data_IF_658693894970
#
_entry.id   IF_658693894970
#
_cell.length_a   1.000
_cell.length_b   1.000
_cell.length_c   1.000
_cell.angle_alpha   90.00
_cell.angle_beta   90.00
_cell.angle_gamma   90.00
#
_symmetry.space_group_name_H-M   'P 1'
#
loop_
_entity.id
_entity.type
_entity.pdbx_description
1 polymer ?
#
# COMPACT_ATOMS: atom_id res chain seq x y z
N UNK A 1 13.53 -1.94 -17.48
CA UNK A 1 14.42 -1.82 -16.61
C UNK A 1 14.45 -2.90 -15.73
N UNK A 2 15.54 -4.06 -16.38
CA UNK A 2 16.06 -5.47 -15.33
C UNK A 2 16.95 -4.76 -14.21
N UNK A 3 17.56 -3.79 -14.02
CA UNK A 3 18.32 -3.54 -12.91
C UNK A 3 18.17 -3.93 -11.82
N UNK A 4 18.40 -4.05 -10.68
CA UNK A 4 18.52 -4.46 -8.97
C UNK A 4 18.23 -3.22 -8.35
N UNK A 5 17.90 -3.23 -7.72
CA UNK A 5 16.83 -1.80 -5.94
C UNK A 5 18.60 -1.34 -5.64
N UNK A 6 19.74 -2.07 -5.75
CA UNK A 6 20.88 -1.65 -5.24
C UNK A 6 21.71 -1.17 -6.61
N UNK A 7 22.05 -1.94 -7.41
CA UNK A 7 22.48 -0.87 -8.79
C UNK A 7 21.49 0.63 -9.41
N UNK A 8 19.93 0.61 -8.77
CA UNK A 8 19.54 1.77 -9.30
C UNK A 8 20.04 2.87 -8.27
N UNK A 9 19.98 2.12 -6.28
CA UNK A 9 19.98 3.01 -5.91
C UNK A 9 21.64 3.63 -5.91
N UNK A 10 22.73 2.66 -5.78
CA UNK A 10 24.09 3.02 -6.08
C UNK A 10 23.94 4.69 -7.61
N UNK A 11 23.16 4.34 -8.46
CA UNK A 11 23.07 5.12 -9.73
C UNK A 11 22.64 6.42 -9.42
N UNK A 12 21.77 6.19 -8.48
CA UNK A 12 21.17 7.50 -8.30
C UNK A 12 21.56 8.18 -7.14
N UNK A 13 21.85 7.74 -5.78
CA UNK A 13 22.03 8.20 -4.56
C UNK A 13 22.64 9.71 -4.59
N UNK A 14 23.61 9.83 -6.13
CA UNK A 14 23.72 11.53 -5.92
C UNK A 14 22.75 11.92 -6.41
N UNK A 15 21.80 12.14 -6.52
CA UNK A 15 20.66 13.02 -6.80
C UNK A 15 19.96 12.61 -5.62
N UNK A 16 19.95 12.40 -4.53
CA UNK A 16 19.48 12.05 -2.97
C UNK A 16 18.81 11.20 -2.79
N UNK A 17 18.77 9.98 -3.64
CA UNK A 17 17.72 8.71 -3.43
C UNK A 17 18.66 7.95 -2.41
N UNK A 18 17.66 7.90 -1.07
CA UNK A 18 18.04 7.26 0.04
C UNK A 18 17.77 5.37 0.09
N UNK A 19 16.58 5.58 -0.39
CA UNK A 19 16.04 4.15 -0.73
C UNK A 19 15.23 3.67 -2.03
N UNK A 20 15.64 2.58 -2.78
CA UNK A 20 14.65 2.00 -3.66
C UNK A 20 13.69 0.86 -3.83
N UNK A 21 12.52 1.21 -3.79
CA UNK A 21 11.40 0.05 -3.41
C UNK A 21 10.98 -0.75 -5.01
N UNK A 22 11.32 -1.75 -5.82
CA UNK A 22 10.41 -2.43 -6.51
C UNK A 22 9.25 -2.54 -6.46
N UNK A 23 8.16 -2.76 -7.18
CA UNK A 23 6.64 -2.85 -7.08
C UNK A 23 6.36 -4.07 -7.82
N UNK A 24 6.17 -5.18 -7.30
CA UNK A 24 5.70 -6.48 -7.44
C UNK A 24 4.42 -6.63 -7.89
N UNK A 25 3.76 -7.56 -8.95
CA UNK A 25 2.91 -8.10 -9.51
C UNK A 25 1.89 -9.13 -9.22
N UNK A 26 1.12 -9.69 -8.68
CA UNK A 26 1.11 -11.31 -8.47
C UNK A 26 0.83 -11.05 -9.67
N UNK A 27 1.07 -12.29 -10.16
CA UNK A 27 0.01 -13.07 -11.53
C UNK A 27 -0.01 -14.71 -11.12
N UNK A 28 -1.02 -15.20 -10.91
CA UNK A 28 -1.59 -16.35 -10.60
C UNK A 28 -0.80 -16.95 -9.13
N UNK A 29 0.28 -17.78 -8.85
CA UNK A 29 0.87 -18.16 -7.81
C UNK A 29 2.35 -17.53 -7.74
N UNK A 30 2.80 -16.96 -8.88
CA UNK A 30 4.60 -15.78 -9.20
C UNK A 30 4.07 -14.38 -9.14
N UNK A 31 4.95 -14.15 -8.15
CA UNK A 31 5.01 -12.71 -8.08
C UNK A 31 6.46 -12.06 -9.47
N UNK A 32 5.52 -11.25 -10.06
CA UNK A 32 6.66 -10.75 -11.36
C UNK A 32 6.81 -9.05 -10.91
N UNK A 33 8.21 -9.24 -10.79
CA UNK A 33 8.82 -7.70 -11.22
C UNK A 33 8.20 -6.57 -12.12
N UNK A 34 7.45 -5.58 -11.55
CA UNK A 34 7.65 -4.65 -12.25
C UNK A 34 8.49 -3.38 -12.98
N UNK A 35 8.12 -2.93 -14.34
CA UNK A 35 8.99 -1.88 -14.37
C UNK A 35 9.05 -0.51 -13.50
N UNK A 36 8.03 -0.36 -12.28
CA UNK A 36 7.78 0.71 -11.72
C UNK A 36 8.84 0.34 -10.47
N UNK A 37 9.17 1.53 -9.53
CA UNK A 37 9.56 1.59 -8.65
C UNK A 37 9.98 2.87 -7.70
N UNK A 38 9.84 2.78 -6.63
CA UNK A 38 9.50 3.88 -5.32
C UNK A 38 11.07 4.59 -5.08
N UNK A 39 10.93 5.46 -5.20
CA UNK A 39 11.93 6.29 -4.85
C UNK A 39 11.93 7.10 -3.69
N UNK A 40 13.12 6.94 -2.70
CA UNK A 40 13.06 7.79 -1.35
C UNK A 40 13.86 8.68 -1.52
N UNK A 41 13.71 10.37 -1.14
CA UNK A 41 14.66 11.09 -1.30
C UNK A 41 14.84 11.68 0.12
N UNK A 42 16.20 12.26 0.33
CA UNK A 42 16.19 12.93 1.24
C UNK A 42 16.12 14.41 1.47
N UNK A 43 15.05 14.74 0.75
CA UNK A 43 14.34 16.12 0.23
C UNK A 43 13.15 16.39 1.28
N UNK A 44 12.45 17.30 1.40
CA UNK A 44 10.94 17.59 1.73
C UNK A 44 10.70 17.62 0.47
N UNK A 45 11.12 18.13 -0.37
CA UNK A 45 10.32 18.29 -1.81
C UNK A 45 11.33 17.68 -3.04
N UNK A 46 9.65 16.80 -3.05
CA UNK A 46 10.04 15.79 -4.22
C UNK A 46 10.49 16.20 -5.55
N UNK A 47 11.98 15.61 -6.38
CA UNK A 47 12.33 16.89 -7.55
C UNK A 47 11.57 16.03 -8.94
N UNK A 48 11.34 17.21 -9.47
CA UNK A 48 10.21 16.82 -10.59
C UNK A 48 10.81 15.57 -11.55
N UNK A 49 12.18 15.84 -11.74
CA UNK A 49 12.59 14.43 -12.72
C UNK A 49 13.39 14.07 -11.52
N UNK A 50 14.39 12.89 -12.09
CA UNK A 50 15.37 12.06 -12.01
C UNK A 50 16.17 11.49 -13.10
N UNK A 51 17.36 12.15 -13.35
CA UNK A 51 18.66 11.92 -14.04
C UNK A 51 18.60 9.86 -14.50
N UNK A 52 18.40 9.13 -14.98
CA UNK A 52 19.06 7.91 -15.01
C UNK A 52 19.49 7.70 -16.66
N UNK A 53 20.98 7.57 -16.15
CA UNK A 53 21.69 7.43 -16.96
C UNK A 53 21.63 8.66 -18.46
N UNK A 54 21.21 8.68 -19.54
CA UNK A 54 20.84 9.67 -20.42
C UNK A 54 19.17 10.18 -20.44
N UNK A 55 18.48 9.27 -19.53
CA UNK A 55 17.25 9.71 -19.79
C UNK A 55 16.91 10.90 -18.96
N UNK A 56 15.83 11.39 -18.58
CA UNK A 56 15.20 12.58 -17.73
C UNK A 56 13.80 11.78 -17.11
N UNK A 57 13.79 11.32 -16.06
CA UNK A 57 12.08 10.49 -15.64
C UNK A 57 11.71 11.44 -14.90
N UNK A 58 10.50 11.25 -14.94
CA UNK A 58 9.39 12.21 -14.48
C UNK A 58 9.10 11.48 -13.22
N UNK A 59 9.13 12.26 -11.87
CA UNK A 59 9.02 11.56 -10.90
C UNK A 59 7.00 12.01 -10.61
N UNK A 60 6.76 11.06 -9.73
CA UNK A 60 5.04 11.66 -8.92
C UNK A 60 5.02 11.18 -7.77
N UNK A 61 4.55 11.26 -6.86
CA UNK A 61 3.98 11.20 -5.52
C UNK A 61 3.59 9.86 -5.47
N UNK A 62 4.67 9.20 -4.28
CA UNK A 62 3.76 8.32 -4.58
C UNK A 62 2.82 7.76 -3.33
N UNK A 63 1.29 7.49 -3.24
CA UNK A 63 0.54 7.51 -2.62
C UNK A 63 -0.14 5.79 -2.14
N UNK A 64 0.43 5.62 -1.13
CA UNK A 64 0.58 4.28 -0.81
C UNK A 64 -0.97 3.53 -0.76
N UNK A 65 -1.38 2.24 -0.78
CA UNK A 65 -3.03 1.78 -0.14
C UNK A 65 -2.16 1.23 1.17
N UNK A 66 -4.04 1.84 1.61
CA UNK A 66 -4.48 1.95 3.15
C UNK A 66 -3.63 0.08 3.65
N UNK A 67 -3.17 0.51 4.77
CA UNK A 67 -2.63 -0.90 4.96
C UNK A 67 -3.69 -1.42 5.86
N UNK A 68 -4.26 -2.76 5.34
CA UNK A 68 -4.91 -3.57 5.73
C UNK A 68 -4.64 -4.87 7.01
N UNK A 69 -5.04 -4.92 7.89
CA UNK A 69 -4.72 -6.41 8.74
C UNK A 69 -4.93 -7.31 8.19
N UNK A 70 -4.08 -8.85 7.73
CA UNK A 70 -4.60 -9.71 7.44
C UNK A 70 -4.86 -10.90 8.52
N UNK A 71 -4.91 -10.36 10.07
CA UNK A 71 -5.85 -11.05 10.89
C UNK A 71 -7.00 -10.49 11.32
N UNK A 72 -7.40 -9.23 11.69
CA UNK A 72 -8.31 -8.70 12.22
C UNK A 72 -9.34 -7.92 11.06
N UNK A 73 -8.80 -7.77 9.83
CA UNK A 73 -9.61 -7.24 8.35
C UNK A 73 -9.50 -5.36 8.46
N UNK A 74 -9.54 -4.85 10.06
CA UNK A 74 -9.18 -3.20 10.17
C UNK A 74 -7.99 -2.87 9.37
N UNK A 75 -8.33 -1.35 9.17
CA UNK A 75 -7.04 -0.90 8.63
C UNK A 75 -6.57 0.14 9.59
N UNK A 76 -5.12 0.68 9.32
CA UNK A 76 -4.17 1.10 9.96
C UNK A 76 -3.11 0.51 10.80
N UNK A 77 -3.25 -0.96 10.94
CA UNK A 77 -1.57 -1.74 11.49
C UNK A 77 -1.38 -3.10 11.01
N UNK A 78 -0.31 -3.51 11.37
CA UNK A 78 -0.07 -5.00 10.24
C UNK A 78 -0.31 -5.67 11.20
N UNK A 79 -0.30 -6.87 10.33
CA UNK A 79 -0.56 -8.09 11.72
C UNK A 79 0.43 -8.25 12.50
N UNK A 80 1.64 -8.52 12.66
CA UNK A 80 2.26 -8.54 13.35
C UNK A 80 2.34 -7.61 14.68
N UNK A 81 1.58 -6.48 14.41
CA UNK A 81 1.17 -5.42 15.40
C UNK A 81 -0.51 -5.33 16.16
N UNK A 82 -0.92 -6.32 15.62
CA UNK A 82 -2.75 -6.90 15.54
C UNK A 82 -2.57 -7.80 16.94
N UNK A 83 -3.15 -6.90 17.77
CA UNK A 83 -4.07 -7.50 18.91
C UNK A 83 -5.56 -8.09 18.88
N UNK A 84 -6.20 -7.74 17.36
CA UNK A 84 -7.59 -8.30 17.58
C UNK A 84 -7.54 -9.70 17.49
N UNK A 85 -8.39 -10.51 17.03
CA UNK A 85 -8.94 -11.61 16.98
C UNK A 85 -8.65 -12.24 15.13
N UNK A 86 -8.63 -13.24 15.08
CA UNK A 86 -8.66 -13.93 13.60
C UNK A 86 -9.97 -13.52 12.89
N UNK A 87 -10.17 -12.82 11.62
CA UNK A 87 -11.46 -12.51 11.28
C UNK A 87 -11.19 -12.90 9.73
N UNK A 88 -12.35 -13.64 9.13
CA UNK A 88 -12.78 -14.49 7.84
C UNK A 88 -12.67 -12.45 7.21
N UNK A 89 -12.10 -12.79 6.24
CA UNK A 89 -11.83 -11.82 4.86
C UNK A 89 -12.96 -11.49 4.06
N UNK A 90 -14.11 -12.63 3.82
CA UNK A 90 -15.19 -12.82 3.04
C UNK A 90 -16.28 -12.46 3.61
N UNK A 91 -16.63 -13.28 4.91
CA UNK A 91 -18.00 -12.93 5.38
C UNK A 91 -17.86 -12.10 6.95
N UNK A 92 -16.39 -11.37 7.15
CA UNK A 92 -15.95 -11.00 8.70
C UNK A 92 -16.51 -11.76 10.00
N UNK A 93 -16.97 -13.45 10.04
CA UNK A 93 -17.40 -14.16 11.16
C UNK A 93 -15.36 -14.73 11.88
N UNK A 94 -15.80 -14.83 13.25
CA UNK A 94 -14.16 -15.26 13.64
C UNK A 94 -14.37 -16.84 14.31
N UNK A 95 -15.28 -17.40 13.38
CA UNK A 95 -15.16 -18.95 13.42
C UNK A 95 -14.35 -19.32 13.25
N UNK A 96 -13.66 -19.19 11.91
CA UNK A 96 -13.16 -20.43 10.67
C UNK A 96 -12.16 -18.76 10.34
N UNK A 97 -11.32 -19.70 9.53
CA UNK A 97 -10.16 -19.11 8.53
C UNK A 97 -10.88 -19.03 7.13
N UNK A 98 -10.67 -17.54 6.69
CA UNK A 98 -10.61 -17.62 5.27
C UNK A 98 -10.65 -18.50 4.02
N UNK A 99 -10.08 -19.36 4.73
CA UNK A 99 -9.58 -20.46 3.50
C UNK A 99 -10.90 -21.63 3.54
N UNK A 100 -11.26 -21.61 4.76
CA UNK A 100 -12.61 -22.80 5.17
C UNK A 100 -13.43 -21.81 5.01
N UNK A 101 -14.00 -21.06 4.45
CA UNK A 101 -15.15 -19.63 4.56
C UNK A 101 -16.34 -20.49 3.61
N UNK A 102 -17.66 -20.67 3.73
CA UNK A 102 -18.67 -21.65 3.11
C UNK A 102 -19.83 -20.37 2.69
N UNK A 103 -19.27 -19.39 3.25
CA UNK A 103 -20.32 -18.38 2.86
C UNK A 103 -20.80 -18.07 1.82
N UNK A 104 -21.52 -18.17 1.22
CA UNK A 104 -22.04 -17.69 -0.08
C UNK A 104 -22.30 -15.97 -0.31
N UNK A 105 -22.55 -15.66 1.22
CA UNK A 105 -22.62 -14.09 0.93
C UNK A 105 -21.10 -13.59 1.74
N UNK A 106 -21.49 -12.09 1.10
CA UNK A 106 -20.10 -11.61 1.52
C UNK A 106 -20.27 -10.45 2.59
N UNK A 107 -19.35 -10.15 3.58
CA UNK A 107 -19.45 -8.86 4.72
C UNK A 107 -18.34 -8.72 4.87
N UNK A 108 -18.40 -7.31 4.23
CA UNK A 108 -17.49 -6.32 4.97
C UNK A 108 -16.68 -6.05 6.28
N UNK A 109 -15.54 -6.63 6.81
CA UNK A 109 -15.90 -6.54 8.53
C UNK A 109 -15.50 -5.49 9.15
N UNK A 110 -15.06 -3.76 8.08
CA UNK A 110 -15.08 -2.45 8.06
C UNK A 110 -16.82 -1.98 7.55
N UNK A 111 -16.87 -1.43 6.67
CA UNK A 111 -18.51 -1.23 6.74
C UNK A 111 -19.29 -1.97 6.33
N UNK A 112 -19.62 -3.42 6.75
CA UNK A 112 -20.83 -3.77 7.02
C UNK A 112 -21.36 -4.21 5.63
N UNK A 113 -21.43 -4.02 4.65
CA UNK A 113 -21.60 -4.07 2.98
C UNK A 113 -21.38 -5.06 2.49
N UNK A 114 -22.32 -5.57 1.27
CA UNK A 114 -22.16 -6.67 0.60
C UNK A 114 -21.18 -7.13 -0.61
N UNK A 115 -19.62 -6.88 0.14
CA UNK A 115 -18.72 -7.60 -0.50
C UNK A 115 -17.41 -7.91 0.63
N UNK A 116 -16.50 -8.66 0.05
CA UNK A 116 -15.01 -8.88 0.91
C UNK A 116 -14.65 -7.81 1.65
N UNK A 117 -13.59 -7.96 2.62
CA UNK A 117 -13.05 -7.15 3.04
C UNK A 117 -11.69 -6.60 2.78
N UNK A 118 -11.47 -6.73 1.06
CA UNK A 118 -10.56 -6.09 0.34
C UNK A 118 -10.49 -5.46 -0.79
N UNK A 119 -12.43 -5.65 -1.07
CA UNK A 119 -12.89 -4.52 -2.01
C UNK A 119 -12.24 -3.28 -1.61
N UNK A 120 -11.43 -2.58 -3.06
CA UNK A 120 -12.03 -1.33 -3.47
C UNK A 120 -12.73 -0.17 -3.50
N UNK A 121 -13.98 -0.64 -3.73
CA UNK A 121 -14.86 0.11 -3.62
C UNK A 121 -15.74 -0.01 -2.51
N UNK A 122 -15.04 -0.18 -1.21
CA UNK A 122 -15.74 -0.36 0.09
C UNK A 122 -15.24 1.41 0.64
N UNK A 123 -16.66 1.77 1.20
CA UNK A 123 -16.42 3.12 1.52
C UNK A 123 -15.14 3.38 2.46
N UNK A 124 -15.02 2.91 3.45
CA UNK A 124 -14.16 2.59 4.27
C UNK A 124 -12.52 2.61 3.83
N UNK A 125 -12.01 1.72 2.45
CA UNK A 125 -11.29 1.77 2.10
C UNK A 125 -11.13 3.19 1.06
N UNK A 126 -11.89 3.91 0.61
CA UNK A 126 -11.65 5.02 0.16
C UNK A 126 -11.68 6.23 1.14
N UNK A 127 -12.10 5.93 1.93
CA UNK A 127 -11.92 6.78 3.15
C UNK A 127 -10.19 6.61 3.86
N UNK A 128 -9.79 5.82 3.72
CA UNK A 128 -8.39 5.72 4.22
C UNK A 128 -7.40 5.58 3.12
N UNK A 129 -7.71 5.19 1.95
CA UNK A 129 -6.95 5.93 0.85
C UNK A 129 -6.73 7.17 0.66
N UNK A 130 -8.17 7.79 1.01
CA UNK A 130 -8.15 9.57 1.21
C UNK A 130 -7.02 10.33 2.20
N UNK A 131 -7.45 9.72 3.32
CA UNK A 131 -6.17 10.08 4.00
C UNK A 131 -4.79 9.86 3.71
N UNK A 132 -4.48 8.93 3.11
CA UNK A 132 -2.93 8.18 3.24
C UNK A 132 -3.12 9.34 1.71
N UNK A 133 -3.84 9.68 1.31
CA UNK A 133 -3.35 11.11 -0.26
C UNK A 133 -3.32 12.51 0.75
N UNK A 134 -4.08 12.67 1.53
CA UNK A 134 -3.62 13.93 1.97
C UNK A 134 -2.46 14.10 3.25
N UNK A 135 -2.25 12.90 3.53
CA UNK A 135 -0.94 12.85 4.60
C UNK A 135 0.06 12.94 3.67
N UNK A 136 0.05 12.22 2.13
CA UNK A 136 1.41 12.48 1.54
C UNK A 136 1.55 13.32 0.68
N UNK A 137 0.37 14.27 0.46
CA UNK A 137 0.14 15.51 -0.45
C UNK A 137 0.81 16.68 0.46
N UNK A 138 0.06 16.91 1.90
CA UNK A 138 0.51 17.69 2.71
C UNK A 138 1.49 17.72 3.79
N UNK A 139 2.20 16.34 3.68
CA UNK A 139 3.29 15.73 4.46
C UNK A 139 2.95 15.64 5.82
N UNK A 140 1.61 15.67 6.30
CA UNK A 140 1.23 15.19 7.59
C UNK A 140 1.26 13.64 7.98
N UNK A 141 1.12 14.13 9.44
CA UNK A 141 1.16 12.63 9.98
C UNK A 141 -0.30 11.82 9.93
N UNK A 142 -0.01 10.83 10.00
CA UNK A 142 -1.47 9.55 9.96
C UNK A 142 -2.89 10.52 10.63
N UNK A 143 -2.84 10.92 11.94
CA UNK A 143 -3.62 11.26 13.06
C UNK A 143 -3.95 12.71 12.26
N UNK A 144 -3.04 13.48 12.19
CA UNK A 144 -3.77 14.56 11.44
C UNK A 144 -4.38 14.45 10.06
N UNK A 145 -4.07 14.06 9.43
CA UNK A 145 -4.45 13.82 8.12
C UNK A 145 -5.63 12.84 7.99
N UNK A 146 -6.33 12.43 9.30
CA UNK A 146 -7.11 11.64 9.38
C UNK A 146 -8.77 13.14 10.19
N UNK A 147 -8.09 14.42 10.85
CA UNK A 147 -8.74 15.50 11.39
C UNK A 147 -9.19 16.29 10.47
N UNK A 148 -8.67 16.18 8.83
CA UNK A 148 -9.23 17.11 7.88
C UNK A 148 -10.23 16.27 7.08
#
# INVERSE_FOLDING_TARGET
MKSTEEEILEGLSSQGVTAVKRIFMKKGTSLVATKHVILTFNTTKLPSTVKAGYIYCKTRLYIPNPIRCFKCQRFGHSKTACRGRQTCCKCASVDHLTSDCQSAELLCANCKQPHSSYSKDCPQWKKEKNIQEVRTKQNLSYYEAKKL
#
